data_IF_493636123139
#
_entry.id   IF_493636123139
#
_cell.length_a   1.000
_cell.length_b   1.000
_cell.length_c   1.000
_cell.angle_alpha   90.00
_cell.angle_beta   90.00
_cell.angle_gamma   90.00
#
_symmetry.space_group_name_H-M   'P 1'
#
loop_
_entity.id
_entity.type
_entity.pdbx_description
1 polymer ?
#
# COMPACT_ATOMS: atom_id res chain seq x y z
N UNK A 1 12.93 1.67 18.50
CA UNK A 1 12.81 2.38 17.04
C UNK A 1 14.30 3.19 17.27
N UNK A 2 14.86 3.65 16.15
CA UNK A 2 16.63 4.09 16.22
C UNK A 2 16.19 5.61 16.74
N UNK A 3 15.25 6.64 16.51
CA UNK A 3 15.19 7.97 16.56
C UNK A 3 15.16 8.34 18.19
N UNK A 4 13.81 7.59 18.59
CA UNK A 4 14.22 7.36 20.59
C UNK A 4 15.15 7.03 20.83
N UNK A 5 15.55 5.61 20.83
CA UNK A 5 17.43 5.25 21.46
C UNK A 5 18.04 6.16 20.98
N UNK A 6 18.50 7.02 20.04
CA UNK A 6 19.30 8.02 19.89
C UNK A 6 19.54 9.28 20.93
N UNK A 7 17.85 9.55 20.98
CA UNK A 7 17.21 10.74 21.49
C UNK A 7 17.83 10.86 23.30
N UNK A 8 17.63 9.37 23.67
CA UNK A 8 18.02 8.21 25.21
C UNK A 8 19.25 8.73 25.56
N UNK A 9 20.12 7.95 24.05
CA UNK A 9 21.54 7.95 24.23
C UNK A 9 22.69 8.98 24.22
N UNK A 10 21.73 10.12 23.53
CA UNK A 10 22.81 11.39 23.42
C UNK A 10 22.23 12.37 24.83
N UNK A 11 21.00 12.19 25.55
CA UNK A 11 21.38 12.63 26.96
C UNK A 11 21.76 12.18 27.99
N UNK A 12 22.79 10.66 27.82
CA UNK A 12 23.20 9.82 28.33
C UNK A 12 22.81 8.76 29.27
N UNK A 13 21.67 8.04 28.38
CA UNK A 13 21.03 7.08 28.73
C UNK A 13 20.02 6.77 29.97
N UNK A 14 19.94 7.82 30.58
CA UNK A 14 19.47 7.44 32.04
C UNK A 14 18.36 6.90 32.31
N UNK A 15 18.30 5.95 33.31
CA UNK A 15 17.14 5.19 33.38
C UNK A 15 15.89 5.35 34.05
N UNK A 16 16.59 6.78 34.92
CA UNK A 16 15.38 7.40 35.89
C UNK A 16 15.75 8.83 35.59
N UNK A 17 14.65 9.29 35.80
CA UNK A 17 14.14 11.04 36.07
C UNK A 17 13.27 11.95 35.85
N UNK A 18 13.48 13.10 35.21
CA UNK A 18 12.47 13.83 34.47
C UNK A 18 12.34 13.13 32.75
N UNK A 19 11.44 13.77 32.05
CA UNK A 19 11.24 13.51 30.79
C UNK A 19 12.34 14.28 29.90
N UNK A 20 12.82 15.47 30.60
CA UNK A 20 13.52 16.28 30.12
C UNK A 20 15.14 15.56 30.70
N UNK A 21 14.94 15.20 31.70
CA UNK A 21 16.62 14.58 32.19
C UNK A 21 16.89 13.44 31.54
N UNK A 22 16.01 12.41 30.66
CA UNK A 22 16.03 11.65 30.07
C UNK A 22 16.41 11.72 28.51
N UNK A 23 15.10 12.59 27.85
CA UNK A 23 15.13 12.99 26.80
C UNK A 23 15.67 14.02 26.02
N UNK A 24 15.94 15.09 27.25
CA UNK A 24 16.83 16.12 27.03
C UNK A 24 15.46 17.61 26.73
N UNK A 25 15.67 18.72 26.82
CA UNK A 25 15.04 19.57 26.33
C UNK A 25 14.77 19.88 25.20
N UNK A 26 13.44 19.65 24.68
CA UNK A 26 13.04 20.00 23.24
C UNK A 26 11.42 19.71 22.40
N UNK A 27 10.90 20.11 21.72
CA UNK A 27 9.83 19.65 21.30
C UNK A 27 9.57 17.87 21.21
N UNK A 28 10.69 17.33 20.92
CA UNK A 28 10.36 15.81 20.71
C UNK A 28 10.25 15.21 22.14
N UNK A 29 11.21 16.33 22.94
CA UNK A 29 10.65 15.44 24.23
C UNK A 29 9.31 15.55 25.11
N UNK A 30 8.31 16.57 24.44
CA UNK A 30 6.96 17.35 24.49
C UNK A 30 6.17 16.08 23.86
N UNK A 31 6.61 15.75 22.80
CA UNK A 31 5.98 14.83 21.72
C UNK A 31 5.88 13.45 22.74
N UNK A 32 7.11 12.81 23.00
CA UNK A 32 7.06 12.00 23.51
C UNK A 32 6.20 11.58 25.01
N UNK A 33 5.96 12.62 25.87
CA UNK A 33 5.12 12.80 27.23
C UNK A 33 4.23 13.00 26.70
N UNK A 34 3.36 13.58 25.21
CA UNK A 34 2.03 13.45 24.90
C UNK A 34 1.42 12.15 24.53
N UNK A 35 3.04 11.32 23.78
CA UNK A 35 2.46 10.09 22.94
C UNK A 35 2.35 9.32 24.32
N UNK A 36 2.98 9.20 25.38
CA UNK A 36 2.92 8.52 26.25
C UNK A 36 1.34 8.87 26.72
N UNK A 37 0.61 9.75 27.36
CA UNK A 37 0.19 9.78 28.26
C UNK A 37 -1.65 9.75 27.27
N UNK A 38 -1.26 10.24 26.12
CA UNK A 38 -2.82 9.88 25.46
C UNK A 38 -2.61 8.38 25.27
N UNK A 39 -1.73 7.48 24.61
CA UNK A 39 -1.62 5.91 24.91
C UNK A 39 -2.31 5.17 26.10
N UNK A 40 -1.70 5.83 27.30
CA UNK A 40 -2.21 5.25 28.78
C UNK A 40 -3.68 5.81 28.67
N UNK A 41 -4.14 6.84 28.17
CA UNK A 41 -5.98 7.09 28.17
C UNK A 41 -6.53 6.16 27.20
N UNK A 42 -6.02 6.36 25.97
CA UNK A 42 -6.34 5.67 24.77
C UNK A 42 -6.68 3.93 24.97
N UNK A 43 -5.42 3.38 25.40
CA UNK A 43 -5.45 2.10 26.13
C UNK A 43 -6.67 1.95 26.93
N UNK A 44 -6.46 2.45 28.09
CA UNK A 44 -7.19 2.46 29.08
C UNK A 44 -9.24 2.21 28.55
N UNK A 45 -9.36 3.31 27.85
CA UNK A 45 -10.17 3.20 27.05
C UNK A 45 -10.51 2.16 26.43
N UNK A 46 -9.81 1.63 25.29
CA UNK A 46 -9.89 0.67 24.19
C UNK A 46 -10.08 -0.39 25.83
N UNK A 47 -9.40 -1.02 26.56
CA UNK A 47 -9.61 -2.01 27.22
C UNK A 47 -11.44 -2.24 27.99
N UNK A 48 -11.47 -1.03 28.25
CA UNK A 48 -13.08 -1.12 28.91
C UNK A 48 -13.66 -1.16 27.55
N UNK A 49 -13.96 -1.08 26.13
CA UNK A 49 -14.22 -1.07 24.88
C UNK A 49 -14.23 -2.27 24.95
N UNK A 50 -13.18 -3.22 25.00
CA UNK A 50 -13.16 -4.36 24.30
C UNK A 50 -13.97 -5.71 25.88
N UNK A 51 -13.96 -4.60 26.86
CA UNK A 51 -14.70 -5.78 28.05
C UNK A 51 -16.18 -5.77 27.63
N UNK A 52 -16.80 -4.60 27.46
CA UNK A 52 -18.22 -4.59 26.80
C UNK A 52 -18.26 -5.88 25.41
N UNK A 53 -17.36 -5.06 24.37
CA UNK A 53 -17.88 -6.11 23.69
C UNK A 53 -16.11 -6.22 22.35
N UNK A 54 -15.69 -7.71 22.57
CA UNK A 54 -14.35 -8.23 22.06
C UNK A 54 -13.82 -7.51 20.86
N UNK A 55 -13.76 -6.20 20.03
CA UNK A 55 -13.91 -6.00 18.76
C UNK A 55 -12.06 -5.79 18.79
N UNK A 56 -11.22 -5.93 17.59
CA UNK A 56 -9.84 -5.26 16.93
C UNK A 56 -10.37 -3.81 17.30
N UNK A 57 -9.24 -3.06 18.21
CA UNK A 57 -9.14 -1.84 18.22
C UNK A 57 -8.31 -0.89 17.49
N UNK A 58 -8.13 -0.12 17.13
CA UNK A 58 -7.15 0.91 16.57
C UNK A 58 -6.94 2.34 17.08
N UNK A 59 -6.08 2.79 17.30
CA UNK A 59 -5.90 4.21 17.15
C UNK A 59 -5.21 5.28 15.97
N UNK A 60 -5.64 6.17 14.77
CA UNK A 60 -5.40 6.71 13.84
C UNK A 60 -4.35 8.28 14.23
N UNK A 61 -3.47 8.59 13.56
CA UNK A 61 -3.00 9.79 13.23
C UNK A 61 -3.14 10.67 12.46
N UNK A 62 -3.51 12.06 12.46
CA UNK A 62 -2.77 12.76 10.97
C UNK A 62 -1.67 12.85 11.12
N UNK A 63 -0.87 12.82 9.74
CA UNK A 63 1.22 12.87 9.78
C UNK A 63 1.69 14.40 10.19
N UNK A 64 0.54 15.66 10.01
CA UNK A 64 1.30 16.74 10.35
C UNK A 64 1.58 17.45 9.33
N UNK A 65 1.54 16.90 7.82
CA UNK A 65 2.37 17.05 6.89
C UNK A 65 3.97 16.80 6.78
N UNK A 66 4.46 15.70 6.94
CA UNK A 66 5.07 14.77 7.02
C UNK A 66 6.45 15.46 8.14
N UNK A 67 6.58 16.37 7.43
CA UNK A 67 8.15 16.83 8.02
C UNK A 67 7.88 18.21 9.16
N UNK A 68 6.58 18.75 9.69
CA UNK A 68 5.91 19.66 10.63
C UNK A 68 6.84 18.95 11.69
N UNK A 69 7.39 19.78 12.50
CA UNK A 69 7.88 19.85 14.10
C UNK A 69 6.95 19.56 14.51
N UNK A 70 7.07 18.82 16.20
CA UNK A 70 6.03 18.56 16.65
C UNK A 70 5.83 19.81 17.37
N UNK A 71 3.91 20.29 18.11
CA UNK A 71 3.66 21.41 18.37
C UNK A 71 3.51 22.69 17.39
N UNK A 72 4.04 22.25 16.10
CA UNK A 72 3.10 22.97 15.25
C UNK A 72 2.40 22.37 14.56
N UNK A 73 1.81 21.26 15.14
CA UNK A 73 0.22 20.66 14.81
C UNK A 73 0.22 19.78 16.03
N UNK A 74 -1.09 19.17 16.28
CA UNK A 74 -1.76 18.31 17.11
C UNK A 74 -0.98 17.03 17.40
N UNK A 75 0.05 17.49 18.23
CA UNK A 75 1.36 16.39 18.33
C UNK A 75 1.23 15.50 19.72
N UNK A 76 1.82 14.05 19.38
CA UNK A 76 1.21 12.93 20.55
C UNK A 76 0.47 11.92 20.13
N UNK A 77 -0.09 11.58 18.56
CA UNK A 77 -0.44 10.61 17.71
C UNK A 77 0.33 9.61 17.41
N UNK A 78 -0.56 8.31 17.21
CA UNK A 78 0.85 7.34 17.02
C UNK A 78 1.54 7.56 15.69
N UNK A 79 2.07 8.39 15.49
CA UNK A 79 3.33 9.14 14.30
C UNK A 79 4.45 7.40 14.67
N UNK A 80 5.11 7.37 13.09
CA UNK A 80 6.06 5.94 13.42
C UNK A 80 7.01 6.30 14.56
N UNK A 81 7.50 7.57 14.68
CA UNK A 81 8.89 8.05 15.44
C UNK A 81 8.45 7.73 17.48
N UNK A 82 6.75 7.67 17.24
CA UNK A 82 6.49 7.29 18.13
C UNK A 82 5.37 6.08 18.79
N UNK A 83 5.65 5.40 17.65
CA UNK A 83 4.75 3.94 17.56
C UNK A 83 5.19 3.16 19.01
N UNK A 84 6.54 3.05 19.17
CA UNK A 84 7.30 2.33 20.40
C UNK A 84 6.93 2.98 21.85
N UNK A 85 6.65 4.07 21.59
CA UNK A 85 6.10 4.69 23.18
C UNK A 85 4.35 3.94 23.52
N UNK A 86 3.70 4.31 22.04
CA UNK A 86 2.52 3.95 22.01
C UNK A 86 2.33 2.13 22.98
N UNK A 87 3.10 1.80 22.12
CA UNK A 87 3.11 0.71 22.00
C UNK A 87 3.44 -0.43 23.66
N UNK A 88 4.36 0.68 24.51
CA UNK A 88 4.92 0.37 25.68
C UNK A 88 3.87 1.04 26.78
N UNK A 89 3.00 1.76 26.81
CA UNK A 89 1.75 2.23 27.07
C UNK A 89 0.90 1.60 27.58
N UNK A 90 0.60 0.16 26.75
CA UNK A 90 -0.57 -1.06 26.63
C UNK A 90 -0.51 -1.42 25.46
N UNK A 91 -1.62 -2.43 26.09
CA UNK A 91 -1.92 -3.88 24.60
C UNK A 91 -3.18 -4.02 24.16
N UNK A 92 -3.98 -2.76 24.31
CA UNK A 92 -5.20 -2.64 24.26
C UNK A 92 -5.97 -2.53 22.83
N UNK A 93 -4.99 -2.41 22.16
CA UNK A 93 -5.23 -1.65 20.79
C UNK A 93 -4.17 -2.62 19.94
N UNK A 94 -4.70 -3.17 18.76
CA UNK A 94 -4.06 -3.85 17.86
C UNK A 94 -3.85 -3.26 17.07
N UNK A 95 -3.83 -2.06 16.57
CA UNK A 95 -3.22 -1.33 15.19
C UNK A 95 -2.84 0.00 15.93
N UNK A 96 -1.96 0.66 15.32
CA UNK A 96 -1.88 1.96 15.49
C UNK A 96 -1.58 2.69 13.63
N UNK A 97 -2.72 3.35 13.26
CA UNK A 97 -3.07 3.89 12.00
C UNK A 97 -2.37 5.27 11.99
N UNK A 98 -2.11 5.42 10.26
CA UNK A 98 -2.02 7.28 9.42
C UNK A 98 -3.55 7.19 8.82
N UNK A 99 -3.19 8.61 8.89
CA UNK A 99 -4.60 9.27 8.43
C UNK A 99 -3.24 9.37 7.27
N UNK A 100 -3.26 9.14 6.17
CA UNK A 100 -2.50 8.99 4.82
C UNK A 100 -2.92 9.97 3.38
N UNK A 101 -2.36 11.20 3.74
CA UNK A 101 -2.72 11.99 3.16
C UNK A 101 -1.08 12.58 2.36
N UNK A 102 -0.34 12.52 2.80
CA UNK A 102 1.66 13.03 2.52
C UNK A 102 1.38 12.44 1.44
N UNK A 103 2.21 13.55 0.73
CA UNK A 103 3.44 13.12 -0.57
C UNK A 103 3.92 11.58 -0.21
N UNK A 104 4.82 10.97 -0.88
CA UNK A 104 5.26 9.59 -0.37
C UNK A 104 4.48 8.78 0.32
N UNK A 105 3.14 8.29 -0.66
CA UNK A 105 2.40 7.69 0.64
C UNK A 105 3.24 5.99 0.69
N UNK A 106 3.88 5.47 -0.58
CA UNK A 106 4.37 4.34 0.01
C UNK A 106 5.79 4.14 0.93
N UNK A 107 6.01 5.37 1.34
CA UNK A 107 7.32 5.51 2.42
C UNK A 107 6.89 5.57 3.83
N UNK A 108 5.49 6.55 4.08
CA UNK A 108 4.69 6.48 5.16
C UNK A 108 3.76 4.74 5.29
N UNK A 109 3.63 4.31 4.46
CA UNK A 109 2.76 3.24 4.70
C UNK A 109 3.81 1.82 5.15
N UNK A 110 5.15 1.95 4.58
CA UNK A 110 6.31 1.35 4.80
C UNK A 110 6.44 1.10 6.46
N UNK A 111 6.50 2.43 6.54
CA UNK A 111 7.07 3.29 8.19
C UNK A 111 5.71 2.35 9.39
N UNK A 112 4.57 2.22 8.84
CA UNK A 112 3.45 1.78 9.40
C UNK A 112 3.15 0.18 10.04
N UNK A 113 3.47 -0.19 9.02
CA UNK A 113 3.61 -1.90 8.34
C UNK A 113 4.98 -2.68 8.79
N UNK A 114 4.91 -2.72 10.50
CA UNK A 114 5.67 -3.46 11.45
C UNK A 114 5.19 -5.03 11.85
N UNK A 115 6.32 -5.92 12.06
CA UNK A 115 5.93 -7.67 12.08
C UNK A 115 5.14 -7.33 13.47
N UNK A 116 4.85 -6.05 14.52
CA UNK A 116 4.41 -5.99 15.70
C UNK A 116 3.43 -5.16 15.20
N UNK A 117 2.86 -4.62 14.21
CA UNK A 117 1.84 -3.53 13.75
C UNK A 117 1.28 -3.84 12.34
N UNK A 118 0.50 -4.80 12.24
CA UNK A 118 -0.24 -4.40 11.20
C UNK A 118 -0.70 -3.47 10.32
N UNK A 119 -0.70 -2.94 8.97
CA UNK A 119 -1.21 -1.96 8.78
C UNK A 119 -2.82 -1.89 8.33
N UNK A 120 -3.41 -1.21 8.29
CA UNK A 120 -4.61 -0.65 8.53
C UNK A 120 -4.60 0.79 7.77
N UNK A 121 -5.10 1.24 6.97
CA UNK A 121 -5.25 3.10 6.74
C UNK A 121 -7.01 3.38 6.87
N UNK A 122 -7.17 3.62 7.90
CA UNK A 122 -8.89 4.47 8.20
C UNK A 122 -8.98 5.48 7.71
N UNK A 123 -8.05 6.54 6.85
CA UNK A 123 -8.37 7.64 6.42
C UNK A 123 -7.01 7.82 5.05
N UNK A 124 -7.78 8.01 4.19
CA UNK A 124 -6.61 8.20 2.82
C UNK A 124 -7.39 9.21 2.07
N UNK A 125 -6.75 9.74 0.91
CA UNK A 125 -7.44 10.26 -0.47
C UNK A 125 -8.11 9.42 -0.80
N UNK A 126 -9.44 9.92 -1.86
CA UNK A 126 -10.41 9.06 -2.59
C UNK A 126 -9.78 9.12 -4.15
N UNK A 127 -10.35 9.32 -5.21
CA UNK A 127 -10.19 10.06 -6.61
C UNK A 127 -9.22 8.59 -7.25
N UNK A 128 -8.62 9.27 -8.27
CA UNK A 128 -7.25 8.91 -8.83
C UNK A 128 -6.04 8.87 -7.81
N UNK A 129 -5.78 9.31 -7.11
CA UNK A 129 -4.85 9.22 -5.95
C UNK A 129 -4.82 7.59 -5.53
N UNK A 130 -6.38 7.48 -5.09
CA UNK A 130 -7.08 6.40 -3.69
C UNK A 130 -6.71 5.53 -4.49
N UNK A 131 -7.24 5.07 -6.27
CA UNK A 131 -7.48 4.29 -7.67
C UNK A 131 -6.56 3.95 -7.48
N UNK A 132 -4.83 4.46 -7.44
CA UNK A 132 -3.54 3.97 -7.28
C UNK A 132 -3.32 3.16 -6.40
N UNK A 133 -3.01 4.31 -4.90
CA UNK A 133 -2.17 3.62 -3.71
C UNK A 133 -3.12 2.66 -3.37
N UNK A 134 -4.27 1.99 -3.45
CA UNK A 134 -5.07 0.84 -3.17
C UNK A 134 -4.28 -0.77 -3.69
N UNK A 135 -3.46 -0.44 -4.42
CA UNK A 135 -3.10 -1.69 -5.43
C UNK A 135 -1.69 -1.74 -4.68
N UNK A 136 -0.69 -0.34 -4.81
CA UNK A 136 0.01 -0.71 -3.91
C UNK A 136 0.15 -1.42 -2.34
N UNK A 137 -1.03 -0.61 -1.42
CA UNK A 137 -1.41 -0.91 -0.18
C UNK A 137 -1.80 -2.41 -0.22
N UNK A 138 -2.67 -2.71 -0.89
CA UNK A 138 -3.04 -4.74 -1.36
C UNK A 138 -1.12 -5.23 -1.55
N UNK A 139 -0.88 -5.04 -2.82
CA UNK A 139 -0.23 -5.96 -2.96
C UNK A 139 1.59 -5.74 -2.58
N UNK A 140 1.89 -4.87 -1.93
CA UNK A 140 3.39 -4.59 -1.96
C UNK A 140 3.20 -4.65 0.25
N UNK A 141 2.18 -4.22 0.56
CA UNK A 141 1.89 -3.87 2.28
C UNK A 141 0.97 -4.84 3.07
N UNK A 142 0.81 -5.58 2.17
CA UNK A 142 -0.44 -6.63 2.88
C UNK A 142 -1.75 -5.85 3.60
N UNK A 143 -1.73 -4.76 3.46
CA UNK A 143 -2.78 -3.91 4.06
C UNK A 143 -4.24 -4.78 4.39
N UNK A 144 -4.53 -4.16 5.61
CA UNK A 144 -5.94 -5.01 6.20
C UNK A 144 -6.99 -4.33 6.10
N UNK A 145 -6.80 -2.77 5.51
CA UNK A 145 -7.78 -1.94 4.97
C UNK A 145 -7.34 -0.71 4.53
N UNK A 146 -8.75 -0.40 3.88
CA UNK A 146 -7.89 1.20 2.41
C UNK A 146 -9.23 2.03 3.08
N UNK A 147 -9.31 2.75 3.66
CA UNK A 147 -10.48 3.63 3.84
C UNK A 147 -10.10 5.22 3.05
N UNK A 148 -11.02 5.47 1.98
CA UNK A 148 -10.73 6.64 1.20
C UNK A 148 -12.30 7.72 2.04
N UNK A 149 -11.53 8.99 2.74
CA UNK A 149 -12.53 9.53 3.32
C UNK A 149 -13.64 10.13 2.76
N UNK A 150 -14.97 10.14 3.03
CA UNK A 150 -15.77 10.28 2.34
C UNK A 150 -16.74 9.75 1.15
N UNK A 151 -15.60 8.48 0.96
CA UNK A 151 -16.08 7.43 -0.18
C UNK A 151 -17.60 7.71 -0.48
N UNK A 152 -18.62 7.17 0.65
CA UNK A 152 -19.94 7.63 0.24
C UNK A 152 -20.73 8.78 -0.27
N UNK A 153 -19.55 9.88 0.18
CA UNK A 153 -20.59 11.51 -0.74
C UNK A 153 -20.14 11.27 -2.53
N UNK A 154 -19.32 10.19 -2.46
CA UNK A 154 -18.95 10.04 -4.27
C UNK A 154 -20.08 9.35 -4.71
N UNK A 155 -20.92 8.60 -4.00
CA UNK A 155 -21.75 7.59 -4.48
C UNK A 155 -23.28 8.23 -4.47
N UNK A 156 -23.33 9.74 -3.39
CA UNK A 156 -24.61 10.81 -3.91
C UNK A 156 -25.03 11.37 -4.74
N UNK A 157 -24.26 12.15 -5.28
CA UNK A 157 -24.10 12.98 -6.48
C UNK A 157 -24.17 14.00 -5.78
N UNK A 158 -24.47 14.41 -4.77
CA UNK A 158 -24.40 15.42 -3.43
C UNK A 158 -22.90 16.10 -3.67
N UNK A 159 -22.53 16.78 -4.41
CA UNK A 159 -21.12 17.08 -4.28
C UNK A 159 -20.88 18.37 -2.77
N UNK A 160 -20.17 17.86 -1.99
CA UNK A 160 -19.90 18.73 -0.73
C UNK A 160 -18.66 18.96 -1.39
N UNK A 161 -18.61 20.79 -1.72
CA UNK A 161 -17.71 21.45 -2.29
C UNK A 161 -15.73 21.34 -2.02
N UNK A 162 -16.11 20.77 -0.32
CA UNK A 162 -14.88 20.61 -0.28
C UNK A 162 -14.55 19.38 -0.26
N UNK A 163 -15.76 18.13 -0.41
CA UNK A 163 -15.23 16.72 -1.14
C UNK A 163 -14.89 16.68 -3.16
N UNK A 164 -15.42 17.52 -3.46
CA UNK A 164 -15.74 17.07 -4.74
C UNK A 164 -14.03 17.04 -5.28
N UNK A 165 -13.49 17.26 -5.03
CA UNK A 165 -11.90 17.87 -5.57
C UNK A 165 -10.88 16.67 -5.13
N UNK A 166 -11.15 15.78 -3.66
CA UNK A 166 -11.18 14.60 -3.40
C UNK A 166 -11.72 13.23 -3.98
N UNK A 167 -12.43 13.62 -4.63
CA UNK A 167 -13.03 12.46 -5.16
C UNK A 167 -13.47 12.54 -7.09
N UNK A 168 -12.28 13.59 -7.66
CA UNK A 168 -11.79 13.35 -9.12
C UNK A 168 -11.53 11.99 -8.97
N UNK A 169 -11.96 11.00 -10.00
CA UNK A 169 -11.61 9.96 -10.50
C UNK A 169 -12.57 8.81 -9.89
N UNK A 170 -13.41 8.79 -8.84
CA UNK A 170 -14.37 8.53 -7.96
C UNK A 170 -14.90 6.87 -8.84
N UNK A 171 -14.66 7.06 -10.11
CA UNK A 171 -14.99 5.41 -11.13
C UNK A 171 -13.88 4.62 -11.27
N UNK A 172 -12.50 5.26 -10.97
CA UNK A 172 -11.39 4.54 -11.04
C UNK A 172 -11.19 3.69 -9.70
N UNK A 173 -11.98 4.46 -8.49
CA UNK A 173 -11.42 3.99 -6.75
C UNK A 173 -13.01 2.99 -7.41
N UNK A 174 -14.12 3.49 -7.45
CA UNK A 174 -14.80 1.86 -7.56
C UNK A 174 -14.42 1.17 -8.32
N UNK A 175 -14.22 0.88 -9.27
CA UNK A 175 -13.58 -0.32 -10.22
C UNK A 175 -12.47 -0.90 -9.39
N UNK A 176 -11.51 0.28 -8.98
CA UNK A 176 -10.19 -0.39 -8.25
C UNK A 176 -10.97 -1.75 -7.22
N UNK A 177 -12.12 -1.31 -6.67
CA UNK A 177 -12.25 -1.73 -5.38
C UNK A 177 -12.91 -3.11 -5.68
N UNK A 178 -14.26 -2.98 -6.49
CA UNK A 178 -14.38 -4.40 -7.83
C UNK A 178 -13.37 -5.36 -8.13
N UNK A 179 -12.41 -4.79 -8.52
CA UNK A 179 -11.15 -5.49 -9.36
C UNK A 179 -10.59 -6.30 -8.34
N UNK A 180 -10.11 -5.62 -7.62
CA UNK A 180 -9.55 -6.22 -5.85
C UNK A 180 -10.74 -6.95 -5.44
N UNK A 181 -11.74 -6.71 -4.58
CA UNK A 181 -12.56 -7.55 -4.13
C UNK A 181 -13.01 -9.35 -4.86
N UNK A 182 -12.80 -8.87 -6.20
CA UNK A 182 -12.93 -10.35 -7.17
C UNK A 182 -11.75 -11.46 -7.14
N UNK A 183 -11.10 -10.69 -7.05
CA UNK A 183 -9.58 -11.32 -6.84
C UNK A 183 -8.58 -11.61 -5.49
N UNK A 184 -9.71 -11.31 -4.00
CA UNK A 184 -9.69 -11.46 -3.39
C UNK A 184 -8.82 -12.76 -2.38
N UNK A 185 -9.26 -13.80 -3.20
CA UNK A 185 -8.91 -15.36 -2.58
C UNK A 185 -7.32 -15.73 -3.18
N UNK A 186 -7.28 -14.73 -4.83
CA UNK A 186 -6.17 -15.32 -4.95
C UNK A 186 -4.86 -14.35 -4.67
N UNK A 187 -5.24 -12.99 -4.10
CA UNK A 187 -4.03 -12.17 -3.45
C UNK A 187 -4.07 -12.59 -1.96
N UNK A 188 -5.04 -12.91 -1.43
CA UNK A 188 -4.64 -13.59 -0.26
C UNK A 188 -3.73 -14.87 0.17
N UNK A 189 -4.11 -15.68 -1.15
CA UNK A 189 -2.92 -16.91 -1.73
C UNK A 189 -1.77 -16.08 -1.56
N UNK A 190 -1.22 -15.45 -2.67
CA UNK A 190 -0.19 -14.92 -2.95
C UNK A 190 0.23 -13.96 -1.89
N UNK A 191 -0.25 -13.36 -0.99
CA UNK A 191 0.46 -12.48 0.28
C UNK A 191 0.81 -13.82 0.98
N UNK A 192 -0.15 -14.77 1.78
CA UNK A 192 0.59 -15.49 2.66
C UNK A 192 1.70 -16.10 1.68
N UNK A 193 2.32 -16.43 0.77
CA UNK A 193 3.04 -17.01 -0.08
C UNK A 193 4.41 -16.59 -0.39
N UNK A 194 4.05 -14.66 0.22
CA UNK A 194 5.14 -13.42 -0.76
C UNK A 194 5.11 -13.39 -2.70
N UNK A 195 3.83 -14.02 -2.62
CA UNK A 195 4.12 -13.79 -4.33
C UNK A 195 3.41 -12.95 -5.23
N UNK A 196 3.32 -11.74 -4.77
CA UNK A 196 2.56 -10.51 -4.82
C UNK A 196 3.63 -9.29 -4.59
N UNK A 197 3.46 -8.22 -6.16
CA UNK A 197 3.86 -7.23 -5.39
C UNK A 197 2.85 -6.04 -6.36
N UNK A 198 2.37 -4.79 -5.47
CA UNK A 198 2.20 -3.83 -6.02
C UNK A 198 2.59 -2.47 -6.34
N UNK A 199 2.64 -1.71 -6.94
CA UNK A 199 3.36 -0.88 -7.31
C UNK A 199 2.36 0.57 -8.00
N UNK A 200 2.99 2.05 -7.97
CA UNK A 200 2.55 2.98 -8.47
C UNK A 200 3.35 3.66 -9.41
N UNK A 201 3.20 3.92 -10.53
CA UNK A 201 4.51 4.55 -11.83
C UNK A 201 3.98 6.21 -11.99
N UNK A 202 4.99 6.70 -11.91
CA UNK A 202 4.68 8.26 -12.44
C UNK A 202 6.20 8.48 -13.76
N UNK A 203 5.87 9.83 -13.86
CA UNK A 203 7.10 10.03 -15.32
C UNK A 203 8.51 10.40 -14.32
N UNK A 204 8.46 10.38 -12.60
CA UNK A 204 9.32 10.65 -12.31
C UNK A 204 10.22 8.63 -11.35
N UNK A 205 9.06 7.78 -11.63
CA UNK A 205 9.45 6.71 -11.18
C UNK A 205 9.04 5.94 -12.02
N UNK A 206 9.47 5.84 -13.44
CA UNK A 206 8.83 5.25 -14.67
C UNK A 206 9.08 3.62 -14.44
N UNK A 207 9.41 3.01 -13.80
CA UNK A 207 9.81 1.34 -13.70
C UNK A 207 10.21 0.73 -12.26
N UNK A 208 10.07 -0.33 -11.64
CA UNK A 208 10.13 -0.89 -10.76
C UNK A 208 10.64 -2.43 -11.20
N UNK A 209 11.34 -2.84 -10.22
CA UNK A 209 11.48 -4.31 -10.76
C UNK A 209 11.50 -5.01 -9.54
N UNK A 210 10.92 -6.32 -9.72
CA UNK A 210 10.28 -6.99 -8.48
C UNK A 210 11.32 -8.71 -8.83
N UNK A 211 11.41 -9.51 -7.83
CA UNK A 211 11.85 -10.71 -8.18
C UNK A 211 11.10 -12.03 -7.68
N UNK A 212 10.39 -12.74 -8.53
CA UNK A 212 9.36 -13.61 -8.27
C UNK A 212 10.11 -14.89 -9.01
N UNK A 213 10.30 -16.13 -7.87
CA UNK A 213 10.62 -17.67 -8.37
C UNK A 213 11.65 -17.61 -9.16
N UNK A 214 13.12 -16.53 -9.19
CA UNK A 214 14.09 -16.93 -10.44
C UNK A 214 14.00 -15.83 -11.25
N UNK A 215 12.98 -15.19 -11.63
CA UNK A 215 12.79 -14.22 -12.46
C UNK A 215 12.58 -12.71 -12.33
N UNK A 216 13.67 -11.86 -12.84
CA UNK A 216 13.15 -10.58 -12.85
C UNK A 216 11.97 -10.17 -13.35
N UNK A 217 10.80 -9.76 -12.58
CA UNK A 217 9.53 -9.25 -13.44
C UNK A 217 9.85 -7.32 -13.41
N UNK A 218 10.17 -7.38 -14.63
CA UNK A 218 10.12 -5.81 -14.52
C UNK A 218 8.94 -4.92 -15.08
N UNK A 219 8.53 -4.12 -14.41
CA UNK A 219 7.33 -3.58 -14.75
C UNK A 219 7.51 -1.66 -14.91
N UNK A 220 6.74 -0.97 -16.03
CA UNK A 220 7.27 -0.12 -16.48
C UNK A 220 6.21 0.40 -17.18
N UNK A 221 6.20 1.92 -17.20
CA UNK A 221 4.76 2.70 -17.48
C UNK A 221 4.63 2.24 -19.23
N UNK A 222 3.38 2.01 -19.88
CA UNK A 222 2.71 1.92 -21.00
C UNK A 222 3.29 2.59 -21.97
N UNK A 223 4.33 1.94 -22.93
CA UNK A 223 4.15 2.70 -24.41
C UNK A 223 4.14 2.08 -25.51
N UNK A 224 3.23 2.20 -26.19
CA UNK A 224 2.94 1.80 -28.28
C UNK A 224 2.71 2.56 -28.92
N UNK A 225 3.75 2.77 -29.52
CA UNK A 225 3.60 3.24 -31.40
C UNK A 225 4.00 4.85 -30.93
N UNK A 226 4.48 5.61 -30.21
CA UNK A 226 5.31 6.69 -29.93
C UNK A 226 4.03 7.49 -28.82
N UNK A 227 2.59 6.60 -28.41
CA UNK A 227 2.40 6.62 -27.21
C UNK A 227 3.09 6.54 -25.66
N UNK A 228 3.07 7.05 -24.88
CA UNK A 228 3.63 6.81 -23.19
C UNK A 228 2.19 7.09 -22.41
N UNK A 229 2.45 6.53 -21.64
CA UNK A 229 1.50 6.50 -20.21
C UNK A 229 2.08 7.31 -19.22
N UNK A 230 1.38 8.61 -18.89
CA UNK A 230 2.04 9.77 -17.76
C UNK A 230 1.92 9.07 -16.19
N UNK A 231 0.72 7.76 -16.21
CA UNK A 231 0.77 7.31 -14.99
C UNK A 231 0.42 5.71 -15.15
N UNK A 232 1.07 4.58 -14.48
CA UNK A 232 0.54 3.41 -14.38
C UNK A 232 0.50 2.91 -12.62
N UNK A 233 -0.90 2.10 -12.50
CA UNK A 233 -0.52 1.36 -11.49
C UNK A 233 -1.21 -0.16 -11.42
N UNK A 234 -1.01 -0.71 -10.41
CA UNK A 234 -1.50 -2.01 -9.98
C UNK A 234 -0.91 -3.02 -9.05
N UNK A 235 -0.99 -4.44 -9.53
CA UNK A 235 -0.62 -5.36 -9.28
C UNK A 235 -0.35 -6.62 -10.03
N UNK A 236 0.52 -7.32 -9.58
CA UNK A 236 1.07 -8.67 -10.60
C UNK A 236 1.97 -9.98 -9.47
N UNK A 237 1.26 -10.90 -9.67
CA UNK A 237 0.73 -12.10 -8.77
C UNK A 237 0.95 -13.46 -9.88
N UNK A 238 2.17 -14.31 -8.55
CA UNK A 238 2.55 -15.10 -9.39
C UNK A 238 1.04 -16.63 -8.81
N UNK A 239 0.77 -16.82 -9.47
CA UNK A 239 -0.21 -18.06 -8.90
C UNK A 239 0.09 -19.94 -9.23
N UNK A 240 1.40 -19.44 -9.70
CA UNK A 240 2.11 -20.95 -10.38
C UNK A 240 3.64 -20.76 -11.10
N UNK A 241 4.48 -21.77 -11.37
CA UNK A 241 5.68 -21.43 -12.20
C UNK A 241 6.02 -20.73 -13.35
N UNK A 242 4.48 -20.61 -13.75
CA UNK A 242 4.75 -20.25 -15.41
C UNK A 242 3.49 -19.59 -15.33
N UNK A 243 2.79 -19.28 -14.32
CA UNK A 243 1.30 -18.39 -14.68
C UNK A 243 1.56 -16.69 -13.62
N UNK A 244 1.30 -16.12 -14.21
CA UNK A 244 0.71 -14.48 -13.37
C UNK A 244 -0.18 -13.84 -14.06
N UNK A 245 -0.66 -13.31 -12.53
CA UNK A 245 -2.07 -12.39 -12.79
C UNK A 245 -1.31 -11.63 -12.55
N UNK A 246 -2.29 -10.28 -13.22
CA UNK A 246 -1.81 -8.62 -13.27
C UNK A 246 -3.35 -7.99 -13.26
N UNK A 247 -3.02 -7.02 -12.31
CA UNK A 247 -4.52 -6.22 -12.71
C UNK A 247 -4.22 -4.58 -12.32
N UNK A 248 -4.56 -3.15 -13.08
CA UNK A 248 -4.21 -2.51 -13.14
C UNK A 248 -4.46 -1.92 -14.25
N UNK A 249 -3.59 -0.78 -14.82
CA UNK A 249 -3.85 0.27 -16.18
C UNK A 249 -2.64 0.65 -16.07
N UNK A 250 -2.06 1.01 -17.31
CA UNK A 250 -0.66 2.07 -17.62
C UNK A 250 0.40 1.59 -17.52
N UNK A 251 0.30 0.08 -17.42
CA UNK A 251 1.59 -0.25 -17.24
C UNK A 251 2.00 -1.50 -18.04
N UNK A 252 3.22 -1.92 -18.51
CA UNK A 252 3.86 -3.16 -19.09
C UNK A 252 4.87 -3.83 -18.33
N UNK A 253 4.54 -5.36 -18.41
CA UNK A 253 5.25 -5.79 -17.86
C UNK A 253 6.48 -6.93 -18.66
N UNK A 254 7.49 -7.17 -18.37
CA UNK A 254 8.28 -8.02 -19.09
C UNK A 254 8.80 -9.15 -18.16
N UNK A 255 10.09 -10.08 -18.75
CA UNK A 255 10.38 -11.13 -18.25
C UNK A 255 11.55 -11.38 -18.30
N UNK A 256 12.90 -11.43 -17.24
CA UNK A 256 13.93 -11.88 -17.41
C UNK A 256 14.91 -12.87 -16.40
N UNK A 257 14.85 -13.94 -17.11
CA UNK A 257 15.92 -15.45 -15.76
C UNK A 257 16.98 -14.11 -15.17
N UNK A 258 17.33 -14.37 -13.77
CA UNK A 258 18.43 -14.06 -12.95
C UNK A 258 19.33 -14.43 -13.06
N UNK A 259 19.48 -15.66 -14.04
CA UNK A 259 20.93 -15.91 -14.72
C UNK A 259 20.93 -15.97 -16.34
N UNK A 260 22.02 -15.73 -16.13
CA UNK A 260 22.70 -16.24 -18.01
C UNK A 260 21.99 -17.48 -17.96
N UNK A 261 22.74 -18.26 -17.44
CA UNK A 261 22.73 -19.91 -17.09
C UNK A 261 21.23 -20.50 -18.08
N UNK A 262 20.02 -19.17 -17.45
CA UNK A 262 18.53 -20.13 -17.23
C UNK A 262 17.95 -19.48 -18.76
N UNK A 263 17.31 -20.53 -19.33
CA UNK A 263 16.77 -20.19 -20.75
C UNK A 263 15.73 -19.13 -20.00
N UNK A 264 15.55 -18.05 -21.79
CA UNK A 264 15.11 -16.75 -21.93
C UNK A 264 13.55 -17.43 -21.64
N UNK A 265 13.23 -16.33 -20.86
CA UNK A 265 11.84 -16.19 -20.81
C UNK A 265 11.11 -15.50 -21.69
N UNK A 266 10.01 -16.10 -21.80
CA UNK A 266 8.59 -15.34 -23.23
C UNK A 266 7.26 -15.65 -23.02
N UNK A 267 6.71 -14.56 -23.05
CA UNK A 267 4.96 -15.11 -23.27
C UNK A 267 3.94 -15.70 -23.88
N UNK A 268 4.00 -16.71 -24.01
CA UNK A 268 3.72 -18.27 -24.38
C UNK A 268 1.39 -17.21 -24.60
N UNK A 269 0.94 -16.25 -24.06
CA UNK A 269 -0.22 -16.32 -23.78
C UNK A 269 -0.94 -15.22 -22.61
N UNK A 270 -1.31 -14.19 -23.42
CA UNK A 270 -2.23 -13.77 -22.59
C UNK A 270 -3.70 -13.73 -23.19
N UNK A 271 -4.43 -13.65 -21.50
CA UNK A 271 -6.24 -13.91 -21.39
C UNK A 271 -6.64 -12.69 -20.37
N UNK A 272 -7.47 -12.06 -21.15
CA UNK A 272 -8.34 -11.16 -20.46
C UNK A 272 -9.49 -11.91 -19.46
N UNK A 273 -9.68 -11.15 -18.52
CA UNK A 273 -11.04 -12.15 -17.91
C UNK A 273 -11.11 -11.86 -16.40
N UNK A 274 -12.35 -11.91 -15.94
CA UNK A 274 -12.76 -12.05 -14.84
C UNK A 274 -12.64 -12.75 -13.61
N UNK A 275 -12.83 -12.94 -12.23
CA UNK A 275 -13.11 -13.94 -11.06
C UNK A 275 -14.61 -13.30 -10.74
N UNK A 276 -15.62 -14.78 -11.35
CA UNK A 276 -16.55 -14.77 -10.53
C UNK A 276 -17.01 -15.69 -9.62
N UNK A 277 -16.88 -15.88 -7.93
CA UNK A 277 -17.77 -16.55 -7.34
C UNK A 277 -15.89 -17.10 -6.85
N UNK A 278 -14.82 -16.56 -7.15
CA UNK A 278 -13.73 -17.18 -7.17
C UNK A 278 -12.87 -17.82 -8.46
N UNK A 279 -13.84 -18.23 -9.23
CA UNK A 279 -13.53 -18.78 -10.52
C UNK A 279 -13.07 -18.34 -11.46
N UNK A 280 -11.77 -18.14 -12.28
CA UNK A 280 -11.43 -17.32 -13.56
C UNK A 280 -12.68 -17.89 -15.03
N UNK A 281 -13.25 -16.78 -14.69
CA UNK A 281 -13.54 -16.55 -16.50
C UNK A 281 -13.02 -16.25 -17.47
N UNK A 282 -12.55 -17.00 -18.40
CA UNK A 282 -11.91 -16.23 -19.34
C UNK A 282 -12.52 -15.56 -20.49
N UNK A 283 -12.16 -14.00 -20.90
CA UNK A 283 -12.76 -13.22 -21.91
C UNK A 283 -12.01 -13.47 -23.49
N UNK A 284 -11.47 -12.69 -23.59
CA UNK A 284 -10.80 -12.80 -25.07
C UNK A 284 -9.08 -12.99 -24.91
N UNK A 285 -8.61 -13.59 -25.77
CA UNK A 285 -7.30 -13.95 -25.41
C UNK A 285 -6.65 -12.79 -26.85
N UNK A 286 -5.58 -12.48 -26.03
CA UNK A 286 -4.55 -11.22 -26.91
C UNK A 286 -3.69 -12.18 -27.81
N UNK A 287 -3.92 -10.95 -28.67
CA UNK A 287 -3.11 -11.43 -30.20
C UNK A 287 -1.47 -10.87 -30.09
N UNK A 288 -0.59 -11.00 -30.96
CA UNK A 288 0.37 -10.77 -30.79
C UNK A 288 1.28 -9.41 -30.89
N UNK A 289 0.20 -8.47 -31.62
CA UNK A 289 0.80 -6.91 -31.47
C UNK A 289 -0.11 -6.62 -30.29
N UNK A 290 -0.92 -6.89 -29.79
CA UNK A 290 -1.10 -6.80 -28.25
C UNK A 290 -0.36 -6.90 -27.08
N UNK A 291 0.87 -7.96 -27.67
CA UNK A 291 1.59 -8.64 -26.77
C UNK A 291 3.10 -8.56 -27.03
N UNK A 292 3.35 -7.15 -27.83
CA UNK A 292 4.52 -6.46 -28.44
C UNK A 292 5.35 -7.66 -28.96
N UNK A 293 4.56 -8.60 -29.54
CA UNK A 293 5.39 -9.65 -30.44
C UNK A 293 5.78 -10.55 -28.80
N UNK A 294 4.89 -10.74 -28.03
CA UNK A 294 5.43 -11.99 -26.78
C UNK A 294 6.48 -10.97 -25.90
N UNK A 295 6.78 -9.97 -26.21
CA UNK A 295 7.91 -9.33 -25.57
C UNK A 295 7.58 -8.49 -23.80
N UNK A 296 6.33 -8.18 -24.18
CA UNK A 296 5.94 -7.28 -22.91
C UNK A 296 4.16 -7.50 -23.05
N UNK A 297 3.73 -7.91 -21.76
CA UNK A 297 2.57 -8.03 -21.34
C UNK A 297 1.87 -6.63 -20.89
N UNK A 298 0.72 -6.04 -21.63
CA UNK A 298 0.69 -4.78 -21.86
C UNK A 298 -0.71 -4.41 -20.52
N UNK A 299 -0.78 -3.37 -20.25
CA UNK A 299 -2.10 -2.90 -19.69
C UNK A 299 -2.31 -1.43 -20.07
N UNK A 300 -3.51 -1.31 -20.93
CA UNK A 300 -3.25 0.11 -21.17
C UNK A 300 -4.00 1.16 -20.42
N UNK A 301 -4.45 2.24 -21.33
CA UNK A 301 -4.76 3.35 -19.86
C UNK A 301 -6.25 3.59 -20.31
N UNK A 302 -7.04 2.66 -21.19
CA UNK A 302 -8.17 2.92 -20.96
C UNK A 302 -9.38 2.00 -19.96
N UNK A 303 -8.81 1.52 -19.18
CA UNK A 303 -9.79 1.07 -18.18
C UNK A 303 -9.20 0.13 -17.02
N UNK A 304 -9.41 -0.36 -15.94
CA UNK A 304 -8.93 -1.12 -15.38
C UNK A 304 -9.45 -2.15 -15.94
N UNK A 305 -8.45 -3.55 -15.64
CA UNK A 305 -8.32 -5.05 -16.31
C UNK A 305 -7.78 -5.88 -15.37
N UNK A 306 -8.04 -7.16 -15.45
CA UNK A 306 -7.51 -8.35 -14.98
C UNK A 306 -6.91 -9.42 -15.94
N UNK A 307 -6.05 -9.60 -16.34
CA UNK A 307 -5.60 -10.40 -17.19
C UNK A 307 -4.87 -11.72 -16.54
N UNK A 308 -4.31 -12.41 -16.91
CA UNK A 308 -3.49 -13.82 -16.98
C UNK A 308 -2.64 -14.19 -17.98
N UNK A 309 -1.49 -14.15 -17.78
CA UNK A 309 -0.30 -14.49 -19.05
C UNK A 309 0.54 -15.94 -18.22
N UNK A 310 0.81 -16.66 -19.47
CA UNK A 310 1.70 -17.30 -19.35
C UNK A 310 2.64 -17.45 -19.82
N UNK A 311 4.14 -17.61 -19.29
CA UNK A 311 5.42 -18.16 -19.83
C UNK A 311 5.69 -18.85 -20.56
N UNK A 312 6.87 -19.35 -21.05
CA UNK A 312 7.55 -20.37 -21.32
C UNK A 312 9.16 -19.58 -21.19
N UNK A 313 9.70 -21.22 -21.41
CA UNK A 313 11.30 -20.64 -21.29
C UNK A 313 11.57 -21.83 -22.27
N UNK A 314 12.24 -20.84 -22.85
CA UNK A 314 12.89 -21.14 -24.24
C UNK A 314 14.78 -22.05 -24.03
N UNK A 315 14.62 -23.14 -24.99
CA UNK A 315 15.83 -23.97 -24.64
C UNK A 315 17.30 -23.25 -24.90
#
# INVERSE_FOLDING_TARGET
NSELRELWEANGAKTAGTWTEIFGDSARTDEIFMAWHYAEYVQAVAARGKTAYPLPMYANAWLGGGDTPPGDYPSGGPQPRVLDVWKAAGNSLDMLCPDLYASGFADWASRYHRPDNPLFIPETSGGDTGSANVFYAVGEQNVLGFSPFGIDAGMHGEANPRLAGRMQGSEDLASSYHLIASMLPQIQAAQQSGDIHGFVLDTSHPSVDFVMHGLTVHVSLDQLFGYHAESGYGLVLQQGPDTFLGAGKGFRVSFTPRSAKEPQAGIASIEEGTYQQGTWVPGRRLNGDEADQGNNWRFDTFGLKIEKAVIYHAQ
#
